data_IF_472396612970
#
_entry.id   IF_472396612970
#
_cell.length_a   1.000
_cell.length_b   1.000
_cell.length_c   1.000
_cell.angle_alpha   90.00
_cell.angle_beta   90.00
_cell.angle_gamma   90.00
#
_symmetry.space_group_name_H-M   'P 1'
#
loop_
_entity.id
_entity.type
_entity.pdbx_description
1 polymer ?
#
# COMPACT_ATOMS: atom_id res chain seq x y z
N UNK A 1 -16.17 -15.98 22.70
CA UNK A 1 -14.66 -16.69 22.95
C UNK A 1 -14.14 -15.34 24.52
N UNK A 2 -13.80 -16.41 25.22
CA UNK A 2 -12.58 -15.69 26.33
C UNK A 2 -11.60 -14.87 25.73
N UNK A 3 -11.38 -14.11 25.73
CA UNK A 3 -9.93 -13.44 25.34
C UNK A 3 -8.91 -14.09 26.17
N UNK A 4 -7.96 -14.18 25.69
CA UNK A 4 -6.69 -14.77 26.70
C UNK A 4 -5.63 -13.69 27.29
N UNK A 5 -4.94 -13.93 28.19
CA UNK A 5 -4.21 -12.72 28.45
C UNK A 5 -2.90 -13.06 28.35
N UNK A 6 -2.37 -13.91 27.88
CA UNK A 6 -1.14 -14.13 26.62
C UNK A 6 -1.45 -14.44 25.17
N UNK A 7 -0.52 -13.95 24.67
CA UNK A 7 -0.43 -14.41 23.12
C UNK A 7 0.91 -14.21 22.11
N UNK A 8 0.71 -15.27 21.39
CA UNK A 8 2.62 -15.12 20.85
C UNK A 8 2.77 -14.25 19.69
N UNK A 9 3.96 -13.23 19.81
CA UNK A 9 4.29 -12.39 18.71
C UNK A 9 5.60 -12.44 18.17
N UNK A 10 5.41 -11.14 16.70
CA UNK A 10 7.34 -10.93 16.76
C UNK A 10 7.47 -9.80 17.17
N UNK A 11 8.39 -10.06 18.08
CA UNK A 11 8.87 -8.45 18.87
C UNK A 11 10.12 -8.08 18.49
N UNK A 12 10.66 -6.45 18.73
CA UNK A 12 12.35 -6.50 18.88
C UNK A 12 11.84 -5.52 19.97
N UNK A 13 13.09 -5.65 20.72
CA UNK A 13 13.68 -4.37 21.69
C UNK A 13 14.65 -3.22 21.32
N UNK A 14 15.21 -3.60 20.01
CA UNK A 14 16.16 -2.67 19.55
C UNK A 14 16.50 -2.65 17.93
N UNK A 15 16.39 -1.36 17.02
CA UNK A 15 16.64 -1.39 15.90
C UNK A 15 17.08 -2.21 15.66
N UNK A 16 17.49 -2.60 14.10
CA UNK A 16 17.82 -4.12 13.41
C UNK A 16 18.12 -5.18 14.76
N UNK A 17 17.89 -5.15 15.79
CA UNK A 17 17.99 -6.39 16.63
C UNK A 17 17.19 -7.58 16.53
N UNK A 18 17.34 -8.33 17.68
CA UNK A 18 17.01 -10.12 17.42
C UNK A 18 15.31 -9.64 16.94
N UNK A 19 14.78 -10.51 16.24
CA UNK A 19 13.42 -10.80 15.94
C UNK A 19 13.02 -11.66 16.43
N UNK A 20 11.86 -11.82 18.02
CA UNK A 20 12.18 -12.78 19.12
C UNK A 20 10.16 -13.19 18.29
N UNK A 21 10.15 -14.82 18.52
CA UNK A 21 8.98 -15.10 18.64
C UNK A 21 8.77 -15.85 19.98
N UNK A 22 8.21 -14.86 20.71
CA UNK A 22 7.72 -15.02 22.44
C UNK A 22 6.12 -15.02 22.33
N UNK A 23 5.92 -15.33 23.68
CA UNK A 23 4.51 -14.95 24.38
C UNK A 23 4.68 -13.56 24.67
N UNK A 24 4.00 -12.80 24.22
CA UNK A 24 3.34 -11.38 25.47
C UNK A 24 2.22 -11.26 25.44
N UNK A 25 1.62 -10.41 26.52
CA UNK A 25 0.07 -9.80 27.01
C UNK A 25 -0.20 -9.29 25.83
N UNK A 26 -1.72 -9.86 26.00
CA UNK A 26 -3.12 -9.27 24.97
C UNK A 26 -2.74 -8.00 25.14
N UNK A 27 -2.71 -6.87 24.82
CA UNK A 27 -3.31 -5.46 25.06
C UNK A 27 -4.88 -5.27 25.16
N UNK A 28 -5.38 -4.15 25.74
CA UNK A 28 -6.72 -4.08 25.97
C UNK A 28 -7.14 -2.60 25.64
N UNK A 29 -8.05 -3.08 24.45
CA UNK A 29 -8.32 -1.87 23.81
C UNK A 29 -8.92 -0.51 24.59
N UNK A 30 -8.57 0.59 24.13
CA UNK A 30 -8.96 2.00 24.81
C UNK A 30 -10.33 2.08 24.31
N UNK A 31 -11.02 2.87 24.81
CA UNK A 31 -12.44 3.41 24.71
C UNK A 31 -12.74 3.87 23.19
N UNK A 32 -11.88 3.95 22.32
CA UNK A 32 -11.95 4.47 20.70
C UNK A 32 -11.23 3.04 20.11
N UNK A 33 -10.96 2.31 20.47
CA UNK A 33 -10.64 0.88 20.06
C UNK A 33 -10.75 -0.43 19.67
N UNK A 34 -10.82 -0.84 18.79
CA UNK A 34 -10.63 -2.27 18.62
C UNK A 34 -10.33 -3.59 19.14
N UNK A 35 -10.25 -4.67 19.78
CA UNK A 35 -9.31 -5.54 19.58
C UNK A 35 -9.84 -6.26 18.97
N UNK A 36 -8.54 -6.92 17.77
CA UNK A 36 -8.74 -7.60 16.35
C UNK A 36 -7.85 -8.84 17.02
N UNK A 37 -8.20 -9.93 16.76
CA UNK A 37 -7.89 -10.91 16.72
C UNK A 37 -7.24 -11.26 14.70
N UNK A 38 -5.87 -10.80 14.67
CA UNK A 38 -5.16 -11.25 13.39
C UNK A 38 -5.21 -11.99 13.08
N UNK A 39 -5.83 -12.34 11.75
CA UNK A 39 -5.41 -13.99 11.34
C UNK A 39 -4.77 -14.08 10.54
N UNK A 40 -4.28 -13.51 9.70
CA UNK A 40 -3.16 -12.94 8.86
C UNK A 40 -2.91 -11.66 8.63
N UNK A 41 -1.44 -11.52 8.43
CA UNK A 41 -0.67 -10.32 7.98
C UNK A 41 -0.06 -10.49 6.41
N UNK A 42 0.05 -9.80 5.98
CA UNK A 42 1.36 -8.76 5.20
C UNK A 42 1.85 -8.71 5.28
N UNK A 43 3.25 -8.81 4.55
CA UNK A 43 4.59 -8.66 4.91
C UNK A 43 5.19 -7.61 3.99
N UNK A 44 5.79 -6.14 3.97
CA UNK A 44 6.51 -5.79 3.50
C UNK A 44 7.40 -4.90 3.65
N UNK A 45 8.77 -4.12 2.38
CA UNK A 45 9.67 -3.86 2.63
C UNK A 45 9.36 -2.39 3.90
N UNK A 46 8.47 -1.66 4.07
CA UNK A 46 8.11 -0.83 4.95
C UNK A 46 8.12 -1.78 6.33
N UNK A 47 8.16 -2.87 6.30
CA UNK A 47 8.14 -4.10 7.88
C UNK A 47 9.96 -3.63 8.01
N UNK A 48 10.82 -4.03 7.18
CA UNK A 48 12.11 -3.84 7.16
C UNK A 48 12.65 -2.66 7.30
N UNK A 49 12.19 -1.68 6.76
CA UNK A 49 12.77 -0.06 7.23
C UNK A 49 12.45 0.07 8.23
N UNK A 50 11.01 -0.37 9.31
CA UNK A 50 10.89 0.21 10.26
C UNK A 50 11.83 -0.45 11.72
N UNK A 51 11.97 -1.78 11.15
CA UNK A 51 12.82 -2.51 12.16
C UNK A 51 14.67 -2.58 11.96
N UNK A 52 14.98 -1.85 10.88
CA UNK A 52 16.35 -1.09 10.65
C UNK A 52 16.60 0.69 11.56
N UNK A 53 15.53 1.11 11.18
CA UNK A 53 15.32 2.34 11.70
C UNK A 53 16.18 3.50 10.50
N UNK A 54 15.76 2.91 9.22
CA UNK A 54 16.19 3.55 8.28
C UNK A 54 15.27 5.04 7.87
N UNK A 55 14.67 5.45 8.87
CA UNK A 55 13.49 6.55 8.79
C UNK A 55 13.76 7.50 9.64
N UNK A 56 13.45 8.94 9.13
CA UNK A 56 13.83 9.85 10.42
C UNK A 56 13.00 10.12 11.48
N UNK A 57 12.20 8.85 11.53
CA UNK A 57 10.83 8.90 12.59
C UNK A 57 11.36 8.48 13.89
N UNK A 58 11.39 8.34 15.30
CA UNK A 58 12.12 7.45 16.42
C UNK A 58 10.18 6.85 15.97
N UNK A 59 11.30 5.44 15.78
CA UNK A 59 10.64 4.12 15.96
C UNK A 59 9.18 3.97 17.60
N UNK A 60 8.78 3.70 18.15
CA UNK A 60 8.43 3.15 19.50
C UNK A 60 9.49 1.67 19.62
N UNK A 61 9.70 1.43 21.11
CA UNK A 61 10.31 0.43 21.34
C UNK A 61 10.35 -0.34 22.48
N UNK A 62 10.09 -1.39 23.16
CA UNK A 62 9.77 -2.38 21.91
C UNK A 62 8.34 -2.07 21.23
N UNK A 63 8.91 -3.32 19.75
CA UNK A 63 8.01 -3.15 18.91
C UNK A 63 7.58 -4.57 18.39
N UNK A 64 6.21 -4.54 18.56
CA UNK A 64 5.37 -5.49 17.43
C UNK A 64 5.14 -5.21 15.79
N UNK A 65 6.24 -5.96 14.78
CA UNK A 65 6.08 -5.26 13.70
C UNK A 65 4.26 -5.42 12.77
N UNK A 66 4.45 -4.86 11.07
CA UNK A 66 3.21 -5.48 10.56
C UNK A 66 2.12 -4.06 10.68
N UNK A 67 1.75 -4.18 9.43
CA UNK A 67 0.71 -3.12 9.12
C UNK A 67 -0.39 -3.53 7.97
N UNK A 68 0.15 -4.93 8.01
CA UNK A 68 -1.42 -5.49 7.09
C UNK A 68 -1.94 -6.42 7.84
N UNK A 69 -2.78 -6.21 8.61
CA UNK A 69 -3.63 -7.03 9.41
C UNK A 69 -4.61 -7.41 8.63
N UNK A 70 -5.36 -8.66 9.00
CA UNK A 70 -6.63 -8.52 8.66
C UNK A 70 -7.33 -9.70 9.79
N UNK A 71 -8.64 -9.54 10.82
CA UNK A 71 -8.44 -10.31 11.37
C UNK A 71 -10.14 -9.79 11.86
N UNK A 72 -10.56 -10.61 13.27
CA UNK A 72 -11.88 -10.63 13.46
C UNK A 72 -11.85 -10.22 14.94
N UNK A 73 -13.11 -8.65 15.03
CA UNK A 73 -12.89 -8.18 16.05
C UNK A 73 -13.79 -9.05 17.10
N UNK A 74 -12.75 -8.63 18.42
CA UNK A 74 -13.39 -9.73 19.59
C UNK A 74 -13.47 -9.05 21.08
N UNK A 75 -12.78 -7.50 20.92
CA UNK A 75 -13.43 -6.45 21.66
C UNK A 75 -13.77 -5.20 21.01
N UNK A 76 -14.66 -4.48 22.05
CA UNK A 76 -14.64 -2.75 21.31
C UNK A 76 -14.57 -2.25 22.93
N UNK A 77 -14.12 -0.98 22.58
CA UNK A 77 -14.34 -0.17 23.70
C UNK A 77 -15.79 0.85 23.65
N UNK A 78 -15.39 1.25 24.61
CA UNK A 78 -17.26 1.89 24.95
C UNK A 78 -17.56 3.11 24.04
N UNK A 79 -16.58 3.94 23.27
CA UNK A 79 -16.85 4.79 22.21
C UNK A 79 -17.19 4.89 21.50
N UNK A 80 -16.74 3.37 20.96
CA UNK A 80 -16.57 2.67 19.61
C UNK A 80 -18.08 2.32 18.89
N UNK A 81 -18.27 3.18 17.77
CA UNK A 81 -19.80 2.98 16.62
C UNK A 81 -19.04 2.37 15.64
N UNK A 82 -21.17 1.91 15.03
CA UNK A 82 -20.55 1.32 13.48
C UNK A 82 -19.82 -0.31 13.42
N UNK A 83 -19.37 -1.06 14.64
CA UNK A 83 -18.27 -1.86 14.81
C UNK A 83 -19.23 -3.24 15.81
N UNK A 84 -19.29 -4.29 15.19
CA UNK A 84 -19.78 -5.85 16.46
C UNK A 84 -18.72 -6.21 16.35
N UNK A 85 -19.02 -7.27 17.61
CA UNK A 85 -17.94 -8.48 17.82
C UNK A 85 -17.87 -9.48 16.60
N UNK A 86 -16.96 -9.88 15.80
CA UNK A 86 -17.29 -10.88 14.86
C UNK A 86 -17.42 -10.39 13.21
N UNK A 87 -17.04 -8.85 13.18
CA UNK A 87 -16.78 -8.18 12.25
C UNK A 87 -15.34 -8.22 11.93
N UNK A 88 -14.89 -8.68 10.36
CA UNK A 88 -14.26 -8.24 9.82
C UNK A 88 -13.08 -6.87 9.86
N UNK A 89 -11.72 -7.16 10.28
CA UNK A 89 -11.34 -5.63 10.26
C UNK A 89 -9.93 -5.58 9.97
N UNK A 90 -9.43 -4.90 9.52
CA UNK A 90 -8.24 -4.75 8.83
C UNK A 90 -7.42 -3.30 9.42
N UNK A 91 -6.28 -3.82 9.75
CA UNK A 91 -5.10 -2.53 10.22
C UNK A 91 -4.33 -2.85 9.18
N UNK A 92 -4.20 -1.22 8.81
CA UNK A 92 -3.30 -0.65 8.10
C UNK A 92 -1.99 0.04 8.44
N UNK A 93 -1.63 0.70 7.78
CA UNK A 93 -0.31 1.35 8.06
C UNK A 93 -0.40 2.71 9.09
N UNK A 94 -2.37 3.45 8.61
CA UNK A 94 -2.33 4.83 9.63
C UNK A 94 -3.15 3.96 10.27
N UNK A 95 -2.72 3.37 11.95
CA UNK A 95 -3.82 3.10 12.78
C UNK A 95 -4.70 3.98 13.29
N UNK A 96 -4.37 5.40 13.48
CA UNK A 96 -4.95 6.51 14.16
C UNK A 96 -4.60 7.77 14.13
N UNK A 97 -5.21 9.05 14.17
CA UNK A 97 -4.96 10.00 14.01
C UNK A 97 -5.70 11.30 15.18
N UNK A 98 -5.01 12.23 15.19
CA UNK A 98 -6.20 13.31 16.09
C UNK A 98 -7.43 13.78 15.84
N UNK A 99 -8.04 13.15 14.38
CA UNK A 99 -9.29 13.59 13.80
C UNK A 99 -9.85 15.51 14.48
N UNK A 100 -8.76 15.99 14.80
CA UNK A 100 -9.32 17.77 15.31
C UNK A 100 -8.16 18.51 13.99
N UNK A 101 -7.23 17.97 13.39
CA UNK A 101 -6.92 19.21 12.74
C UNK A 101 -7.15 19.20 11.37
N UNK A 102 -6.85 20.10 10.55
CA UNK A 102 -6.88 20.17 8.92
C UNK A 102 -6.73 19.41 8.26
N UNK A 103 -5.58 18.60 8.20
CA UNK A 103 -5.10 17.41 7.53
C UNK A 103 -6.59 15.82 7.79
N UNK A 104 -6.93 15.55 8.82
CA UNK A 104 -7.97 15.01 9.03
C UNK A 104 -9.55 15.58 9.02
N UNK A 105 -9.23 16.89 9.08
CA UNK A 105 -11.20 17.17 8.34
C UNK A 105 -11.27 16.78 7.10
N UNK A 106 -9.73 17.09 6.47
CA UNK A 106 -9.92 16.95 4.33
C UNK A 106 -9.51 15.47 4.35
N UNK A 107 -9.88 14.78 5.01
CA UNK A 107 -9.63 13.07 4.65
C UNK A 107 -8.33 12.87 4.20
N UNK A 108 -7.02 13.20 4.74
CA UNK A 108 -5.69 13.26 4.61
C UNK A 108 -4.87 13.27 6.19
N UNK A 109 -5.61 11.74 6.31
CA UNK A 109 -5.35 12.12 7.84
C UNK A 109 -3.64 11.18 8.05
N UNK A 110 -3.55 10.46 7.08
CA UNK A 110 -1.87 10.12 7.17
C UNK A 110 -1.15 11.53 7.23
N UNK A 111 -1.38 12.97 6.99
CA UNK A 111 -0.56 13.70 7.28
C UNK A 111 -0.77 14.90 8.44
N UNK A 112 -1.30 13.85 9.30
CA UNK A 112 -1.82 14.29 10.82
C UNK A 112 -0.29 14.62 11.57
N UNK A 113 0.05 15.61 12.22
CA UNK A 113 1.29 15.46 12.99
C UNK A 113 1.11 14.37 14.08
N UNK A 114 0.12 14.12 14.77
CA UNK A 114 -0.10 13.30 15.65
C UNK A 114 -0.84 11.39 15.09
N UNK A 115 -0.60 11.31 13.63
CA UNK A 115 -0.51 9.61 12.93
C UNK A 115 0.35 9.03 14.49
N UNK A 116 -0.65 7.81 14.19
CA UNK A 116 -0.41 6.73 15.08
C UNK A 116 -0.26 5.90 14.02
N UNK A 117 0.87 4.93 14.30
CA UNK A 117 1.42 3.91 12.54
C UNK A 117 1.45 2.80 12.89
N UNK A 118 0.49 1.39 12.60
CA UNK A 118 0.39 0.53 12.75
C UNK A 118 2.44 -0.33 12.74
N UNK A 119 2.62 -0.92 13.75
CA UNK A 119 4.38 -1.39 13.55
C UNK A 119 5.39 -0.56 13.48
N UNK A 120 5.16 0.36 13.55
CA UNK A 120 6.17 1.52 14.09
C UNK A 120 6.17 2.73 15.32
N UNK A 121 5.10 3.27 15.88
CA UNK A 121 4.49 3.50 16.57
C UNK A 121 3.43 3.13 17.78
N UNK A 122 2.72 2.53 17.00
CA UNK A 122 1.83 1.14 17.59
C UNK A 122 2.35 0.12 17.34
N UNK A 123 1.87 -0.92 18.20
CA UNK A 123 2.22 -2.11 17.98
C UNK A 123 1.43 -2.99 16.95
N UNK A 124 1.73 -3.53 15.88
CA UNK A 124 1.38 -4.00 14.77
C UNK A 124 0.58 -5.45 14.57
N UNK A 125 0.85 -6.36 13.25
CA UNK A 125 0.26 -6.78 12.92
C UNK A 125 0.53 -8.57 13.17
N UNK A 126 1.99 -8.17 13.48
CA UNK A 126 2.66 -9.61 13.82
C UNK A 126 2.63 -9.89 15.10
N UNK A 127 1.21 -10.31 15.50
CA UNK A 127 0.38 -10.67 16.49
C UNK A 127 -0.53 -11.60 16.57
N UNK A 128 -0.65 -12.26 17.57
CA UNK A 128 -2.09 -12.82 17.13
C UNK A 128 -3.24 -11.67 17.59
N UNK A 129 -3.07 -11.18 18.47
CA UNK A 129 -4.12 -9.92 19.02
C UNK A 129 -3.67 -8.30 18.96
N UNK A 130 -4.16 -7.38 17.80
CA UNK A 130 -4.04 -5.93 17.85
C UNK A 130 -4.86 -5.22 18.27
N UNK A 131 -4.84 -3.94 19.12
CA UNK A 131 -5.54 -2.97 19.20
C UNK A 131 -5.36 -1.62 17.94
N UNK A 132 -6.48 -1.21 17.26
CA UNK A 132 -6.38 -0.54 16.42
C UNK A 132 -7.60 0.35 16.42
N UNK A 133 -7.58 1.77 16.44
CA UNK A 133 -8.64 3.31 15.84
C UNK A 133 -9.67 2.79 15.21
N UNK A 134 -10.43 2.53 16.05
CA UNK A 134 -12.00 2.34 15.18
C UNK A 134 -12.21 2.93 13.95
N UNK A 135 -12.10 4.12 13.80
CA UNK A 135 -12.48 5.17 12.76
C UNK A 135 -11.70 5.07 12.07
N UNK A 136 -10.38 4.53 11.56
CA UNK A 136 -9.33 4.08 10.63
C UNK A 136 -9.36 2.81 10.01
N UNK A 137 -9.36 1.53 11.32
CA UNK A 137 -10.08 0.66 10.84
C UNK A 137 -10.84 0.05 9.48
N UNK A 138 -10.22 -0.37 9.01
CA UNK A 138 -11.04 -1.16 7.55
C UNK A 138 -11.87 -2.46 7.67
N UNK A 139 -13.26 -1.66 7.09
CA UNK A 139 -14.62 -2.24 7.17
C UNK A 139 -14.22 -3.92 6.17
N UNK A 140 -13.75 -4.91 6.45
CA UNK A 140 -13.52 -6.25 5.36
C UNK A 140 -15.16 -7.03 5.30
N UNK A 141 -15.28 -6.87 4.17
CA UNK A 141 -16.56 -7.49 3.94
C UNK A 141 -16.89 -8.80 4.38
N UNK A 142 -18.07 -9.40 5.11
CA UNK A 142 -17.94 -10.86 5.33
C UNK A 142 -17.97 -11.43 4.14
N UNK A 143 -17.30 -12.95 4.54
CA UNK A 143 -17.42 -13.82 3.41
C UNK A 143 -15.64 -13.76 2.74
N UNK A 144 -15.03 -12.31 2.95
CA UNK A 144 -13.88 -12.14 2.30
C UNK A 144 -12.52 -13.04 2.88
N UNK A 145 -12.56 -13.95 2.01
CA UNK A 145 -10.65 -14.62 2.63
C UNK A 145 -9.97 -13.34 3.09
N UNK A 146 -9.15 -13.71 4.58
CA UNK A 146 -8.72 -13.09 5.22
C UNK A 146 -7.28 -12.93 4.93
N UNK A 147 -6.91 -14.19 4.58
CA UNK A 147 -5.29 -14.28 3.53
C UNK A 147 -5.26 -13.59 2.30
N UNK A 148 -6.48 -13.50 1.23
CA UNK A 148 -6.15 -12.83 0.04
C UNK A 148 -6.25 -11.70 0.29
N UNK A 149 -6.68 -11.18 1.17
CA UNK A 149 -7.30 -9.27 1.82
C UNK A 149 -6.23 -8.33 2.02
N UNK A 150 -5.10 -9.56 2.92
CA UNK A 150 -4.38 -8.59 3.94
C UNK A 150 -3.72 -7.81 2.91
N UNK A 151 -2.57 -8.03 1.84
CA UNK A 151 -1.95 -7.31 0.58
C UNK A 151 -2.91 -6.14 0.43
N UNK A 152 -4.19 -6.13 0.07
CA UNK A 152 -5.04 -5.00 -0.37
C UNK A 152 -4.54 -4.11 1.12
N UNK A 153 -4.69 -4.04 1.88
CA UNK A 153 -4.51 -3.30 3.53
C UNK A 153 -3.32 -2.02 2.97
N UNK A 154 -2.53 -2.71 2.43
CA UNK A 154 -1.36 -1.79 1.93
C UNK A 154 -1.39 -1.74 0.51
N UNK A 155 -0.50 -2.52 -0.21
CA UNK A 155 -0.21 -2.45 -1.64
C UNK A 155 -0.88 -1.71 -2.44
N UNK A 156 -2.70 -2.94 -2.32
CA UNK A 156 -4.22 -2.04 -3.17
C UNK A 156 -4.48 -1.03 -2.42
N UNK A 157 -4.38 -0.80 -1.72
CA UNK A 157 -4.94 0.67 -1.26
C UNK A 157 -4.03 1.42 -1.30
N UNK A 158 -2.92 1.66 -1.52
CA UNK A 158 -2.32 2.35 -2.24
C UNK A 158 -1.57 2.58 -3.88
N UNK A 159 -1.51 1.85 -4.34
CA UNK A 159 -2.18 1.68 -6.28
C UNK A 159 -3.57 2.35 -6.40
N UNK A 160 -4.37 1.77 -5.60
CA UNK A 160 -5.47 2.59 -5.95
C UNK A 160 -5.69 4.00 -5.97
N UNK A 161 -5.34 4.36 -4.67
CA UNK A 161 -4.89 5.61 -4.72
C UNK A 161 -4.16 6.31 -5.12
N UNK A 162 -2.78 5.95 -6.09
CA UNK A 162 -1.97 6.58 -7.13
C UNK A 162 -2.64 6.90 -8.49
N UNK A 163 -3.08 5.60 -8.60
CA UNK A 163 -4.10 5.32 -9.94
C UNK A 163 -5.24 6.85 -9.63
N UNK A 164 -5.83 7.26 -8.54
CA UNK A 164 -6.63 8.27 -8.48
C UNK A 164 -5.94 9.56 -8.49
N UNK A 165 -4.68 9.55 -8.34
CA UNK A 165 -3.27 10.47 -8.13
C UNK A 165 -3.39 10.77 -9.60
N UNK A 166 -3.17 10.11 -10.17
CA UNK A 166 -3.02 10.29 -11.86
C UNK A 166 -3.77 10.64 -12.55
N UNK A 167 -5.18 11.10 -11.90
CA UNK A 167 -6.21 12.25 -12.60
C UNK A 167 -6.85 11.82 -13.93
N UNK A 168 -7.28 10.38 -14.29
CA UNK A 168 -7.42 10.18 -15.62
C UNK A 168 -8.44 9.68 -15.63
N UNK A 169 -8.83 9.86 -17.37
CA UNK A 169 -9.99 9.38 -17.49
C UNK A 169 -10.24 7.70 -18.37
N UNK A 170 -11.19 7.37 -18.30
CA UNK A 170 -11.61 5.74 -18.77
C UNK A 170 -10.93 5.62 -20.21
N UNK A 171 -10.17 5.25 -21.14
CA UNK A 171 -9.64 4.73 -22.13
C UNK A 171 -8.19 6.02 -22.39
N UNK A 172 -7.93 6.34 -21.35
CA UNK A 172 -6.72 7.16 -21.36
C UNK A 172 -5.54 5.97 -21.02
N UNK A 173 -4.48 6.69 -21.52
CA UNK A 173 -3.25 5.29 -21.49
C UNK A 173 -2.60 5.44 -19.79
N UNK A 174 -2.44 4.56 -19.16
CA UNK A 174 -1.34 4.59 -17.57
C UNK A 174 -0.38 3.54 -17.71
N UNK A 175 0.95 4.16 -18.18
CA UNK A 175 1.91 3.40 -17.58
C UNK A 175 2.87 2.96 -16.41
N UNK A 176 3.04 1.72 -16.22
CA UNK A 176 3.41 1.41 -14.45
C UNK A 176 4.59 1.04 -14.78
N UNK A 177 5.33 1.42 -14.46
CA UNK A 177 7.02 0.87 -14.16
C UNK A 177 7.14 0.29 -13.10
N UNK A 178 7.56 -1.25 -13.10
CA UNK A 178 7.79 -2.40 -12.15
C UNK A 178 6.48 -3.09 -12.49
N UNK A 179 6.17 -2.94 -13.61
CA UNK A 179 4.50 -3.68 -13.34
C UNK A 179 3.65 -4.98 -13.34
N UNK A 180 5.13 -6.21 -12.92
CA UNK A 180 5.07 -7.30 -12.77
C UNK A 180 5.73 -7.39 -11.92
N UNK A 181 5.80 -6.86 -10.72
CA UNK A 181 6.47 -6.70 -9.35
C UNK A 181 4.87 -7.03 -8.01
N UNK A 182 5.11 -7.18 -6.98
CA UNK A 182 3.93 -6.41 -6.17
C UNK A 182 2.79 -6.07 -6.47
N UNK A 183 3.34 -4.64 -5.83
CA UNK A 183 2.41 -3.54 -6.04
C UNK A 183 2.21 -3.09 -7.42
N UNK A 184 3.21 -3.69 -8.80
CA UNK A 184 2.58 -3.65 -9.86
C UNK A 184 1.61 -3.78 -10.64
N UNK A 185 1.32 -5.42 -10.15
CA UNK A 185 0.59 -6.44 -10.96
C UNK A 185 -0.89 -6.23 -9.86
N UNK A 186 -1.06 -5.22 -8.80
CA UNK A 186 -2.47 -4.90 -8.43
C UNK A 186 -2.44 -3.50 -9.23
N UNK A 187 -1.81 -2.89 -9.76
CA UNK A 187 -1.78 -1.51 -10.50
C UNK A 187 -1.98 -1.73 -11.33
N UNK A 188 -1.77 -2.93 -12.14
CA UNK A 188 -2.55 -3.08 -13.80
C UNK A 188 -3.85 -3.29 -13.24
N UNK A 189 -4.28 -4.40 -12.45
CA UNK A 189 -5.56 -5.08 -12.43
C UNK A 189 -6.63 -3.82 -12.13
N UNK A 190 -6.31 -3.11 -11.15
CA UNK A 190 -6.99 -1.46 -10.90
C UNK A 190 -6.99 -0.84 -11.84
N UNK A 191 -6.04 -0.38 -12.77
CA UNK A 191 -5.69 0.39 -13.53
C UNK A 191 -6.82 -0.11 -14.61
N UNK A 192 -6.91 -1.75 -14.96
CA UNK A 192 -7.68 -2.12 -15.93
C UNK A 192 -9.21 -2.12 -15.88
N UNK A 193 -9.68 -2.11 -14.16
CA UNK A 193 -10.86 -2.07 -13.53
C UNK A 193 -11.39 -1.15 -14.11
N UNK A 194 -10.64 0.25 -13.72
CA UNK A 194 -10.82 1.99 -13.96
C UNK A 194 -11.29 2.03 -15.28
N UNK A 195 -10.92 1.32 -15.68
CA UNK A 195 -11.11 1.69 -17.74
C UNK A 195 -10.25 1.95 -18.22
N UNK A 196 -8.82 2.32 -17.86
CA UNK A 196 -7.51 2.79 -18.48
C UNK A 196 -6.70 1.79 -19.13
N UNK A 197 -6.14 2.22 -20.26
CA UNK A 197 -5.37 1.42 -21.30
C UNK A 197 -4.10 1.43 -20.41
N UNK A 198 -3.64 -0.02 -19.97
CA UNK A 198 -2.47 -0.40 -19.53
C UNK A 198 -1.28 -1.01 -20.07
N UNK A 199 -0.41 0.16 -19.95
CA UNK A 199 1.26 -0.03 -20.40
C UNK A 199 1.86 -0.49 -19.52
N UNK A 200 2.43 -1.56 -19.38
CA UNK A 200 3.89 -2.40 -18.50
C UNK A 200 4.87 -2.21 -18.85
N UNK A 201 5.99 -1.29 -17.73
CA UNK A 201 7.32 -2.12 -17.89
C UNK A 201 7.91 -2.47 -16.91
N UNK A 202 8.84 -3.25 -17.04
CA UNK A 202 9.25 -4.14 -16.50
C UNK A 202 9.97 -5.27 -17.12
N UNK A 203 11.14 -6.17 -16.57
CA UNK A 203 12.19 -6.88 -17.09
C UNK A 203 12.25 -8.14 -16.46
N UNK A 204 12.61 -9.32 -17.28
CA UNK A 204 12.71 -10.67 -16.43
C UNK A 204 12.08 -11.62 -17.68
N UNK A 205 12.56 -12.97 -17.27
CA UNK A 205 11.77 -13.89 -17.59
C UNK A 205 10.57 -14.02 -16.64
N UNK A 206 9.26 -14.54 -17.91
CA UNK A 206 8.19 -14.78 -17.22
C UNK A 206 6.96 -13.57 -17.22
N UNK A 207 7.33 -12.27 -16.99
CA UNK A 207 6.82 -11.13 -16.38
C UNK A 207 5.55 -10.35 -17.73
N UNK A 208 6.35 -10.47 -18.58
CA UNK A 208 5.34 -10.23 -19.82
C UNK A 208 3.95 -11.15 -19.91
N UNK A 209 3.70 -12.28 -19.74
CA UNK A 209 2.65 -13.37 -19.93
C UNK A 209 2.15 -12.85 -18.28
N UNK A 210 2.58 -12.88 -17.25
CA UNK A 210 2.13 -12.57 -15.91
C UNK A 210 0.99 -11.05 -16.35
N UNK A 211 1.97 -10.25 -16.81
CA UNK A 211 1.39 -8.57 -16.94
C UNK A 211 0.43 -8.55 -18.20
N UNK A 212 0.17 -9.89 -19.05
CA UNK A 212 -0.60 -9.96 -20.12
C UNK A 212 -1.86 -10.70 -19.31
N UNK A 213 -1.68 -11.39 -18.57
CA UNK A 213 -2.96 -12.31 -17.62
C UNK A 213 -3.75 -11.34 -17.12
N UNK A 214 -2.81 -10.34 -16.63
CA UNK A 214 -3.84 -9.18 -15.72
C UNK A 214 -4.60 -8.05 -16.35
N UNK A 215 -4.12 -8.30 -17.41
CA UNK A 215 -5.05 -7.44 -18.67
C UNK A 215 -4.71 -6.15 -18.67
N UNK A 216 -3.10 -6.59 -18.84
CA UNK A 216 -2.23 -5.68 -19.77
C UNK A 216 -1.96 -5.40 -20.94
N UNK A 217 -1.91 -4.06 -21.71
CA UNK A 217 -2.08 -4.14 -23.33
C UNK A 217 -1.20 -4.14 -24.16
N UNK A 218 0.04 -3.38 -23.58
CA UNK A 218 1.16 -3.08 -23.98
C UNK A 218 2.43 -3.27 -23.31
N UNK A 219 3.55 -4.45 -22.90
CA UNK A 219 4.51 -4.53 -22.41
C UNK A 219 6.05 -3.94 -22.94
N UNK A 220 6.70 -3.47 -21.80
CA UNK A 220 8.01 -2.49 -22.54
C UNK A 220 9.21 -3.77 -21.43
N UNK A 221 9.68 -4.47 -22.29
CA UNK A 221 11.14 -5.18 -21.64
C UNK A 221 12.17 -4.17 -21.26
N UNK A 222 12.92 -3.66 -20.30
CA UNK A 222 14.12 -2.67 -20.00
C UNK A 222 15.06 -3.55 -20.38
N UNK A 223 14.96 -4.69 -20.51
CA UNK A 223 16.84 -5.54 -20.97
C UNK A 223 16.25 -6.16 -22.38
N UNK A 224 15.43 -5.44 -22.96
CA UNK A 224 15.78 -5.74 -24.61
C UNK A 224 15.63 -4.55 -25.15
N UNK A 225 14.70 -3.60 -24.67
CA UNK A 225 14.48 -2.20 -25.08
C UNK A 225 15.31 -1.16 -24.39
N UNK A 226 16.25 -0.40 -25.68
CA UNK A 226 17.03 0.88 -24.77
C UNK A 226 16.67 2.01 -24.43
N UNK A 227 15.38 2.01 -25.44
CA UNK A 227 15.16 4.00 -25.59
C UNK A 227 13.59 3.33 -25.19
N UNK A 228 13.46 3.03 -23.94
CA UNK A 228 12.34 3.33 -22.82
C UNK A 228 11.09 4.70 -23.52
N UNK A 229 11.70 5.73 -23.46
CA UNK A 229 10.97 6.90 -23.64
C UNK A 229 10.36 6.54 -24.96
N UNK A 230 11.15 6.81 -26.15
CA UNK A 230 10.81 6.57 -27.16
C UNK A 230 9.40 5.15 -27.79
N UNK A 231 10.15 4.33 -26.93
CA UNK A 231 8.73 2.99 -27.33
C UNK A 231 7.53 2.87 -26.83
N UNK A 232 7.54 3.97 -25.26
CA UNK A 232 6.04 4.37 -24.73
C UNK A 232 5.97 5.56 -25.48
N UNK A 233 6.37 6.21 -26.07
CA UNK A 233 6.01 7.63 -26.76
C UNK A 233 5.37 7.13 -28.16
N UNK A 234 5.77 5.90 -28.78
CA UNK A 234 5.38 5.53 -29.93
C UNK A 234 4.42 4.88 -29.76
N UNK A 235 3.89 3.50 -28.92
CA UNK A 235 3.35 3.13 -28.24
C UNK A 235 1.76 3.53 -27.80
N UNK A 236 1.58 4.55 -27.15
CA UNK A 236 0.41 5.44 -26.93
C UNK A 236 0.58 6.74 -27.67
N UNK A 237 0.83 6.24 -28.74
CA UNK A 237 0.81 8.31 -29.39
C UNK A 237 0.99 9.45 -28.88
N UNK A 238 2.14 10.10 -28.37
CA UNK A 238 2.66 11.05 -27.57
C UNK A 238 2.89 10.99 -26.04
N UNK A 239 3.31 9.51 -25.47
CA UNK A 239 2.93 9.93 -24.10
C UNK A 239 1.73 8.80 -23.41
N UNK A 240 2.08 8.41 -22.00
CA UNK A 240 0.81 8.03 -21.15
C UNK A 240 0.53 9.17 -20.71
N UNK A 241 -0.96 9.72 -20.51
CA UNK A 241 -1.73 10.43 -19.99
C UNK A 241 -1.37 10.31 -18.29
N UNK A 242 -0.86 8.87 -17.64
CA UNK A 242 -0.41 9.08 -15.96
C UNK A 242 0.34 7.76 -16.32
N UNK A 243 1.54 8.12 -14.72
CA UNK A 243 1.98 7.03 -14.81
C UNK A 243 2.53 6.86 -13.13
N UNK A 244 2.60 5.61 -12.39
CA UNK A 244 2.81 5.06 -11.36
C UNK A 244 4.05 4.27 -11.70
N UNK A 245 4.83 5.17 -11.15
CA UNK A 245 6.39 5.00 -10.61
C UNK A 245 6.34 3.94 -8.81
N UNK A 246 5.71 2.65 -9.41
CA UNK A 246 5.89 1.42 -8.43
C UNK A 246 7.75 0.93 -8.04
N UNK A 247 8.57 1.05 -8.68
CA UNK A 247 10.31 1.14 -8.94
C UNK A 247 9.97 1.89 -8.56
N UNK A 248 11.46 2.32 -8.16
CA UNK A 248 12.05 3.07 -6.83
C UNK A 248 13.53 3.48 -7.35
N UNK A 249 13.71 2.85 -8.57
CA UNK A 249 14.95 3.48 -8.93
C UNK A 249 14.48 4.98 -9.23
N UNK A 250 15.76 5.91 -9.30
CA UNK A 250 15.96 7.14 -9.97
C UNK A 250 15.50 7.43 -10.83
N UNK A 251 16.28 6.36 -11.91
CA UNK A 251 16.47 6.38 -13.25
C UNK A 251 15.18 6.56 -14.41
N UNK A 252 14.31 5.32 -13.31
CA UNK A 252 12.89 4.86 -13.99
C UNK A 252 11.70 6.29 -13.81
N UNK A 253 11.96 7.21 -12.21
CA UNK A 253 11.11 7.92 -12.11
C UNK A 253 12.23 8.89 -13.06
N UNK A 254 13.10 9.31 -13.51
CA UNK A 254 13.38 10.46 -14.36
C UNK A 254 12.79 10.41 -15.72
N UNK A 255 12.95 9.54 -16.09
CA UNK A 255 12.50 8.84 -17.54
C UNK A 255 10.66 9.17 -17.95
N UNK A 256 10.20 8.96 -16.66
CA UNK A 256 8.97 8.92 -16.48
C UNK A 256 8.35 10.18 -17.25
N UNK A 257 9.03 11.48 -16.40
CA UNK A 257 9.09 13.27 -17.29
C UNK A 257 9.00 13.23 -18.35
N UNK A 258 9.74 12.32 -19.19
CA UNK A 258 9.71 12.62 -20.32
C UNK A 258 9.04 11.98 -21.39
N UNK A 259 8.63 10.23 -20.88
CA UNK A 259 7.45 9.81 -21.59
C UNK A 259 6.13 9.80 -21.11
N UNK A 260 5.87 11.06 -20.48
CA UNK A 260 4.88 11.65 -20.52
C UNK A 260 4.08 12.29 -21.01
N UNK A 261 2.70 12.13 -21.36
CA UNK A 261 2.15 12.82 -21.99
C UNK A 261 1.58 14.67 -21.92
N UNK A 262 1.73 15.29 -22.77
CA UNK A 262 1.34 16.68 -22.95
C UNK A 262 0.48 16.93 -21.70
N UNK A 263 0.30 17.93 -20.52
CA UNK A 263 -1.16 17.85 -19.44
C UNK A 263 -1.18 16.95 -19.29
N UNK A 264 -0.24 15.64 -18.60
CA UNK A 264 -0.52 14.56 -17.79
C UNK A 264 0.70 14.06 -16.52
N UNK A 265 -0.04 13.46 -16.02
CA UNK A 265 0.64 12.99 -14.45
C UNK A 265 1.79 12.02 -14.25
N UNK A 266 2.35 12.26 -13.55
CA UNK A 266 3.50 11.31 -13.09
C UNK A 266 3.61 11.41 -11.35
N UNK A 267 3.23 10.27 -11.23
CA UNK A 267 3.01 10.05 -9.82
C UNK A 267 4.08 9.13 -8.81
N UNK A 268 4.35 9.66 -7.40
CA UNK A 268 5.32 8.76 -6.88
C UNK A 268 4.89 8.30 -6.28
N UNK A 269 5.09 6.95 -6.14
CA UNK A 269 4.29 6.17 -4.82
C UNK A 269 5.06 5.77 -3.32
N UNK A 270 6.77 4.95 -3.87
CA UNK A 270 7.58 4.40 -3.39
C UNK A 270 8.18 5.34 -2.18
N UNK A 271 8.56 4.88 -1.06
CA UNK A 271 9.13 5.50 0.04
C UNK A 271 10.54 4.98 0.18
N UNK A 272 11.62 5.57 -0.99
CA UNK A 272 13.00 4.85 -1.34
C UNK A 272 13.85 5.87 -0.51
N UNK A 273 14.69 5.32 0.72
CA UNK A 273 15.49 6.33 1.46
C UNK A 273 16.80 6.95 0.39
N UNK A 274 16.76 8.37 0.18
CA UNK A 274 17.59 9.01 -0.44
C UNK A 274 17.11 9.55 -1.97
N UNK A 275 16.39 8.81 -2.41
CA UNK A 275 16.18 8.72 -3.80
C UNK A 275 15.72 10.02 -3.90
N UNK A 276 16.29 10.78 -5.48
CA UNK A 276 15.88 12.02 -5.80
C UNK A 276 14.87 12.43 -7.08
N UNK A 277 13.71 12.72 -7.36
CA UNK A 277 13.22 13.05 -8.69
C UNK A 277 13.12 14.41 -9.46
N UNK A 278 14.33 14.05 -10.77
CA UNK A 278 14.93 15.16 -11.43
C UNK A 278 13.85 15.55 -12.75
N UNK A 279 13.31 16.47 -13.19
CA UNK A 279 12.84 17.10 -14.29
C UNK A 279 13.23 18.27 -15.09
N UNK A 280 13.75 18.62 -15.80
CA UNK A 280 14.34 19.38 -16.69
C UNK A 280 13.11 20.04 -16.86
N UNK A 281 13.02 21.68 -16.54
CA UNK A 281 12.18 22.75 -16.34
C UNK A 281 11.47 23.16 -17.72
N UNK A 282 12.65 23.23 -18.58
CA UNK A 282 11.97 23.60 -19.81
C UNK A 282 10.97 22.09 -20.66
N UNK A 283 11.49 20.89 -20.51
CA UNK A 283 10.59 19.88 -21.06
C UNK A 283 9.33 19.84 -20.17
N UNK A 284 9.06 20.06 -18.63
CA UNK A 284 8.46 20.20 -17.54
C UNK A 284 7.34 21.56 -18.36
N UNK A 285 7.91 22.25 -17.92
CA UNK A 285 6.91 24.02 -18.60
C UNK A 285 5.95 23.37 -20.09
N UNK A 286 7.02 23.12 -20.94
CA UNK A 286 6.31 23.18 -22.54
C UNK A 286 5.02 21.95 -22.43
N UNK A 287 5.53 21.24 -22.10
CA UNK A 287 4.04 20.42 -21.57
C UNK A 287 3.27 20.07 -20.69
N UNK A 288 3.51 20.82 -19.77
CA UNK A 288 2.54 21.03 -18.54
C UNK A 288 2.81 20.18 -17.62
N UNK A 289 3.61 19.37 -17.46
CA UNK A 289 3.32 18.02 -16.91
C UNK A 289 3.19 18.24 -15.18
N UNK A 290 2.59 17.30 -14.26
CA UNK A 290 2.10 17.69 -13.03
C UNK A 290 3.13 16.37 -12.41
N UNK A 291 3.97 16.53 -11.60
CA UNK A 291 4.34 15.29 -10.90
C UNK A 291 3.62 15.63 -9.17
N UNK A 292 2.96 14.00 -8.88
CA UNK A 292 2.29 14.14 -7.20
C UNK A 292 2.81 12.88 -6.88
N UNK A 293 3.27 13.21 -5.46
CA UNK A 293 3.66 12.37 -4.68
C UNK A 293 1.78 11.63 -4.09
N UNK A 294 2.03 10.24 -4.47
CA UNK A 294 1.13 10.23 -3.93
C UNK A 294 1.35 8.67 -2.47
N UNK A 295 1.05 9.07 -1.21
CA UNK A 295 1.00 8.64 -0.42
C UNK A 295 0.61 6.96 0.81
N UNK A 296 -0.54 6.61 1.06
CA UNK A 296 -1.50 5.81 1.43
C UNK A 296 -2.51 6.34 1.57
N UNK A 297 -3.79 5.33 1.50
CA UNK A 297 -5.23 5.75 1.16
C UNK A 297 -5.53 6.22 2.07
N UNK A 298 -6.75 7.18 2.13
CA UNK A 298 -7.97 7.40 3.21
C UNK A 298 -9.07 6.62 3.70
N UNK A 299 -9.89 6.63 4.28
CA UNK A 299 -11.00 5.75 4.78
C UNK A 299 -12.08 5.18 3.56
N UNK A 300 -11.72 6.48 2.61
CA UNK A 300 -12.89 6.24 1.26
C UNK A 300 -12.05 5.23 0.20
N UNK A 301 -10.90 5.52 0.11
CA UNK A 301 -9.69 5.23 -0.73
C UNK A 301 -9.82 3.14 -0.39
N UNK A 302 -9.69 3.27 0.79
CA UNK A 302 -9.63 1.72 1.70
C UNK A 302 -11.31 1.17 1.09
N UNK A 303 -12.24 1.55 1.34
CA UNK A 303 -13.97 1.51 1.21
C UNK A 303 -13.97 0.56 -0.59
N UNK A 304 -13.19 1.80 -1.18
CA UNK A 304 -13.23 1.60 -2.85
C UNK A 304 -12.26 0.77 -3.05
N UNK A 305 -11.32 0.84 -2.90
CA UNK A 305 -9.70 -0.59 -3.21
C UNK A 305 -10.93 -2.03 -2.90
N UNK A 306 -10.98 -1.96 -1.36
CA UNK A 306 -11.77 -3.62 -1.10
C UNK A 306 -13.04 -3.84 -1.71
N UNK A 307 -14.08 -2.91 -2.20
CA UNK A 307 -14.69 -3.31 -3.12
C UNK A 307 -14.73 -3.83 -4.27
N UNK A 308 -13.33 -3.55 -4.91
CA UNK A 308 -12.83 -3.89 -6.32
C UNK A 308 -11.98 -5.22 -5.59
N UNK A 309 -11.29 -5.40 -5.05
CA UNK A 309 -11.47 -7.25 -4.72
C UNK A 309 -12.41 -7.87 -4.23
N UNK A 310 -13.34 -7.68 -3.69
CA UNK A 310 -14.31 -8.16 -3.13
C UNK A 310 -15.35 -8.36 -4.29
N UNK A 311 -15.32 -7.64 -5.44
CA UNK A 311 -16.18 -8.41 -6.89
C UNK A 311 -14.94 -8.81 -7.49
N UNK A 312 -14.06 -9.45 -7.09
CA UNK A 312 -12.94 -10.50 -7.84
C UNK A 312 -12.02 -9.71 -9.41
N UNK A 313 -12.39 -8.57 -8.85
CA UNK A 313 -11.45 -7.61 -10.13
C UNK A 313 -10.21 -8.01 -9.70
N UNK A 314 -9.32 -7.93 -8.86
CA UNK A 314 -8.40 -7.76 -8.42
C UNK A 314 -7.68 -8.75 -7.53
N UNK A 315 -6.60 -9.73 -7.68
CA UNK A 315 -6.21 -11.02 -7.01
C UNK A 315 -4.54 -10.56 -6.53
N UNK A 316 -4.43 -10.89 -5.54
CA UNK A 316 -2.89 -11.22 -4.94
C UNK A 316 -2.46 -12.32 -5.39
N UNK A 317 -1.42 -12.54 -6.07
CA UNK A 317 -0.92 -14.10 -5.69
C UNK A 317 0.11 -14.18 -3.95
N UNK A 318 -0.84 -14.83 -3.28
CA UNK A 318 0.08 -14.90 -1.97
C UNK A 318 0.88 -16.25 -1.61
N UNK A 319 1.60 -16.39 -0.47
CA UNK A 319 2.48 -17.54 -0.14
C UNK A 319 2.01 -17.07 1.29
N UNK A 320 1.52 -18.37 1.57
CA UNK A 320 1.26 -18.18 3.00
C UNK A 320 2.21 -18.55 4.02
N UNK A 321 3.22 -18.49 5.02
CA UNK A 321 3.58 -19.20 6.25
C UNK A 321 3.01 -18.98 7.33
N UNK A 322 4.20 -19.33 8.50
CA UNK A 322 3.61 -19.30 9.71
C UNK A 322 3.92 -17.54 10.50
N UNK A 323 3.67 -17.55 11.17
CA UNK A 323 3.88 -15.97 11.71
C UNK A 323 5.69 -16.31 12.38
N UNK A 324 5.63 -17.65 12.58
CA UNK A 324 7.29 -18.52 13.67
C UNK A 324 7.92 -18.10 12.36
N UNK A 325 7.68 -17.75 10.92
CA UNK A 325 9.00 -17.82 10.16
C UNK A 325 9.21 -16.72 9.28
N UNK A 326 8.66 -15.43 10.16
CA UNK A 326 8.78 -13.99 9.73
C UNK A 326 10.45 -13.52 9.97
N UNK A 327 11.15 -14.18 10.76
CA UNK A 327 12.58 -13.55 11.26
C UNK A 327 13.21 -14.42 9.83
#
# INVERSE_FOLDING_TARGET
MSIPETQKAIIFYESNGKLEHKDIPVPKPEPNELLINVKYSGVCHTDLHAWHGDWPLPTKLPLVGGHEGAGVVVAIGDNVKGWKIGDYAGIKWLNGSCMACEYCELGNESNCPHADLSGYTHDGSFQEYATADAVQAAHIPQGTDLAQVAPILCAGITVYKALKSANLRAGHWVAISGAAGGLGSLAVQYAKAMGYRVLGIDGGPGKEELFTSLGGEVFIDFTKEKDIVSAVVKATNGGAHGIINVSVSEAAIEASTRYCRANGTVVLVGLPAGAKCSSDVFNHVVKSISIVGSYVGNRADTREALDFFARGLVKSPIKVVGLSSLP
#
